data_IF_236171409397
#
_entry.id   IF_236171409397
#
_cell.length_a   1.000
_cell.length_b   1.000
_cell.length_c   1.000
_cell.angle_alpha   90.00
_cell.angle_beta   90.00
_cell.angle_gamma   90.00
#
_symmetry.space_group_name_H-M   'P 1'
#
loop_
_entity.id
_entity.type
_entity.pdbx_description
1 polymer ?
#
# COMPACT_ATOMS: atom_id res chain seq x y z
N UNK A 1 -11.06 20.18 -2.42
CA UNK A 1 -9.96 19.42 -1.53
C UNK A 1 -9.96 18.33 -1.09
N UNK A 2 -10.89 17.45 -1.33
CA UNK A 2 -11.47 16.12 -0.72
C UNK A 2 -10.98 15.19 -2.16
N UNK A 3 -11.59 15.86 -3.33
CA UNK A 3 -10.67 14.79 -4.84
C UNK A 3 -9.64 14.52 -4.70
N UNK A 4 -8.39 15.42 -4.58
CA UNK A 4 -6.88 15.12 -4.47
C UNK A 4 -6.63 13.43 -3.55
N UNK A 5 -7.63 14.15 -2.15
CA UNK A 5 -6.83 12.26 -1.38
C UNK A 5 -7.56 11.86 -1.75
N UNK A 6 -8.66 10.99 -2.27
CA UNK A 6 -9.58 10.03 -2.81
C UNK A 6 -8.23 9.58 -4.19
N UNK A 7 -7.97 10.56 -4.92
CA UNK A 7 -7.06 10.19 -6.24
C UNK A 7 -5.67 9.75 -6.04
N UNK A 8 -5.01 10.56 -4.82
CA UNK A 8 -3.95 9.85 -3.88
C UNK A 8 -3.90 8.57 -3.00
N UNK A 9 -5.39 8.25 -2.60
CA UNK A 9 -5.78 7.05 -2.19
C UNK A 9 -5.65 5.84 -3.00
N UNK A 10 -6.20 5.97 -4.22
CA UNK A 10 -6.37 5.06 -5.03
C UNK A 10 -4.85 4.55 -5.78
N UNK A 11 -4.31 5.85 -6.32
CA UNK A 11 -2.82 5.34 -6.51
C UNK A 11 -1.79 4.52 -5.71
N UNK A 12 -1.81 4.74 -4.79
CA UNK A 12 -1.12 4.11 -3.12
C UNK A 12 -1.86 2.62 -3.47
N UNK A 13 -2.95 2.31 -3.67
CA UNK A 13 -3.68 1.17 -3.63
C UNK A 13 -3.22 0.08 -4.73
N UNK A 14 -3.35 1.09 -6.05
CA UNK A 14 -2.91 0.35 -7.27
C UNK A 14 -1.86 0.04 -7.33
N UNK A 15 -0.73 1.31 -7.28
CA UNK A 15 0.68 0.69 -6.81
C UNK A 15 0.88 -0.53 -6.39
N UNK A 16 0.51 -1.18 -5.23
CA UNK A 16 1.06 -1.86 -4.29
C UNK A 16 0.21 -3.34 -4.69
N UNK A 17 -0.87 -3.07 -5.36
CA UNK A 17 -1.78 -3.82 -6.04
C UNK A 17 -0.74 -4.42 -7.68
N UNK A 18 -0.50 -3.94 -7.66
CA UNK A 18 0.66 -3.88 -9.22
C UNK A 18 1.71 -4.66 -8.84
N UNK A 19 2.07 -4.42 -7.67
CA UNK A 19 3.68 -5.06 -7.05
C UNK A 19 2.93 -6.55 -5.92
N UNK A 20 1.55 -7.01 -6.21
CA UNK A 20 1.45 -8.11 -5.83
C UNK A 20 0.78 -8.14 -4.34
N UNK A 21 0.67 -7.00 -3.90
CA UNK A 21 0.23 -6.64 -2.67
C UNK A 21 -1.32 -6.35 -2.37
N UNK A 22 -2.15 -7.17 -1.56
CA UNK A 22 -3.27 -6.88 -1.27
C UNK A 22 -3.97 -6.59 -0.03
N UNK A 23 -2.98 -7.14 0.98
CA UNK A 23 -3.28 -6.59 2.07
C UNK A 23 -2.67 -5.73 2.88
N UNK A 24 -2.71 -5.07 3.88
CA UNK A 24 -1.69 -5.00 4.87
C UNK A 24 -1.25 -5.49 5.78
N UNK A 25 0.20 -5.38 6.47
CA UNK A 25 1.14 -6.18 7.80
C UNK A 25 -0.22 -6.94 8.48
N UNK A 26 -1.02 -6.46 9.15
CA UNK A 26 -2.60 -6.45 9.65
C UNK A 26 -3.28 -7.31 9.51
N UNK A 27 -3.34 -7.64 7.98
CA UNK A 27 -4.10 -8.77 7.14
C UNK A 27 -5.44 -8.00 7.11
N UNK A 28 -5.11 -6.42 7.12
CA UNK A 28 -6.63 -5.52 6.62
C UNK A 28 -6.67 -5.55 4.85
N UNK A 29 -7.64 -5.64 4.09
CA UNK A 29 -7.19 -4.92 2.78
C UNK A 29 -6.55 -3.22 2.90
N UNK A 30 -5.93 -3.45 1.75
CA UNK A 30 -5.41 -1.71 1.18
C UNK A 30 -6.48 -1.01 0.75
N UNK A 31 -7.80 -1.28 0.34
CA UNK A 31 -8.88 -0.39 0.51
C UNK A 31 -9.66 0.42 1.81
N UNK A 32 -8.98 -0.35 2.31
CA UNK A 32 -9.73 -0.31 4.00
C UNK A 32 -9.39 0.67 4.62
N UNK A 33 -8.32 0.95 4.43
CA UNK A 33 -6.84 1.42 5.05
C UNK A 33 -7.28 3.03 4.88
N UNK A 34 -6.59 3.84 5.47
CA UNK A 34 -7.01 5.45 5.48
C UNK A 34 -5.00 5.60 4.69
N UNK A 35 -5.34 6.68 4.15
CA UNK A 35 -4.47 7.38 3.35
C UNK A 35 -2.81 7.67 3.72
N UNK A 36 -3.29 7.79 5.15
CA UNK A 36 -2.06 8.00 6.16
C UNK A 36 -1.38 6.32 6.23
N UNK A 37 -2.39 5.42 6.81
CA UNK A 37 -1.59 4.31 6.97
C UNK A 37 -1.10 3.20 5.64
N UNK A 38 -1.60 4.01 4.41
CA UNK A 38 -1.55 3.23 3.00
C UNK A 38 -0.11 3.79 2.59
N UNK A 39 0.45 5.03 3.03
CA UNK A 39 1.73 5.66 3.05
C UNK A 39 2.64 4.73 3.32
N UNK A 40 2.57 4.58 4.98
CA UNK A 40 3.35 3.90 5.42
C UNK A 40 3.53 2.38 5.08
N UNK A 41 2.45 1.28 4.44
CA UNK A 41 2.51 0.13 3.50
C UNK A 41 3.04 -0.13 2.65
N UNK A 42 2.90 1.48 1.92
CA UNK A 42 3.59 1.54 0.12
C UNK A 42 5.20 1.46 0.61
N UNK A 43 5.61 1.95 1.49
CA UNK A 43 6.98 1.88 1.83
C UNK A 43 7.47 0.68 2.10
N UNK A 44 7.12 -0.08 3.38
CA UNK A 44 7.18 -0.67 3.45
C UNK A 44 6.87 -2.10 3.08
N UNK A 45 6.12 -2.70 2.36
CA UNK A 45 5.49 -3.55 1.46
C UNK A 45 6.59 -4.28 0.57
N UNK A 46 7.18 -2.89 -0.21
CA UNK A 46 8.33 -3.63 -1.27
C UNK A 46 9.43 -4.01 -0.78
N UNK A 47 10.13 -2.80 0.48
CA UNK A 47 11.01 -3.39 1.65
C UNK A 47 10.83 -4.71 1.89
N UNK A 48 10.20 -5.47 2.13
CA UNK A 48 9.64 -6.69 2.84
C UNK A 48 10.27 -7.21 1.78
N UNK A 49 9.76 -7.60 0.60
CA UNK A 49 9.79 -8.52 -0.81
C UNK A 49 11.14 -8.50 -1.14
N UNK A 50 11.69 -7.11 -1.25
CA UNK A 50 13.13 -7.11 -1.47
C UNK A 50 14.23 -7.89 -0.37
N UNK A 51 14.24 -7.98 1.02
CA UNK A 51 14.45 -8.93 1.97
C UNK A 51 13.99 -10.35 1.50
N UNK A 52 12.87 -10.68 1.57
CA UNK A 52 12.70 -11.97 0.99
C UNK A 52 13.28 -12.11 -0.22
N UNK A 53 12.91 -11.80 -1.51
CA UNK A 53 13.44 -12.19 -2.64
C UNK A 53 15.95 -12.73 -2.53
N UNK A 54 15.78 -11.77 -1.32
CA UNK A 54 17.37 -11.81 -1.03
C UNK A 54 17.78 -12.73 0.09
N UNK A 55 16.89 -13.26 0.88
CA UNK A 55 17.33 -14.51 1.64
C UNK A 55 17.52 -15.69 1.32
#
# INVERSE_FOLDING_TARGET
MYLSKMVEHKQIVDELHSKGFYYSENGRSLESLKLSELKREQVRLPELREVAENA
#
